data_IF_040316901220
#
_entry.id   IF_040316901220
#
_cell.length_a   1.000
_cell.length_b   1.000
_cell.length_c   1.000
_cell.angle_alpha   90.00
_cell.angle_beta   90.00
_cell.angle_gamma   90.00
#
_symmetry.space_group_name_H-M   'P 1'
#
loop_
_entity.id
_entity.type
_entity.pdbx_description
1 polymer ?
#
# COMPACT_ATOMS: atom_id res chain seq x y z
N UNK A 1 -38.56 -18.35 -15.06
CA UNK A 1 -37.36 -17.78 -15.45
C UNK A 1 -37.67 -15.81 -14.73
N UNK A 2 -36.68 -15.78 -15.07
CA UNK A 2 -36.72 -13.98 -13.99
C UNK A 2 -36.67 -13.31 -15.08
N UNK A 3 -38.05 -12.76 -15.21
CA UNK A 3 -38.16 -11.18 -16.33
C UNK A 3 -36.68 -9.96 -16.36
N UNK A 4 -36.02 -9.66 -17.45
CA UNK A 4 -34.82 -8.64 -17.63
C UNK A 4 -35.98 -7.84 -16.86
N UNK A 5 -34.87 -7.04 -16.35
CA UNK A 5 -35.22 -5.65 -15.73
C UNK A 5 -35.52 -4.59 -16.62
N UNK A 6 -36.11 -3.65 -16.63
CA UNK A 6 -36.14 -2.77 -17.71
C UNK A 6 -34.79 -1.80 -17.59
N UNK A 7 -33.92 -1.24 -18.78
CA UNK A 7 -33.20 -0.51 -18.82
C UNK A 7 -33.72 0.80 -18.60
N UNK A 8 -33.66 1.52 -17.53
CA UNK A 8 -34.39 3.16 -17.55
C UNK A 8 -32.98 3.88 -18.44
N UNK A 9 -33.72 4.72 -19.23
CA UNK A 9 -33.06 5.54 -20.01
C UNK A 9 -32.40 6.47 -19.18
N UNK A 10 -31.11 6.56 -19.67
CA UNK A 10 -29.86 7.42 -18.27
C UNK A 10 -30.46 9.16 -18.70
N UNK A 11 -31.19 9.35 -17.78
CA UNK A 11 -31.40 10.94 -17.30
C UNK A 11 -29.85 11.36 -17.63
N UNK A 12 -29.67 12.40 -18.65
CA UNK A 12 -28.29 13.29 -18.44
C UNK A 12 -28.71 13.89 -17.21
N UNK A 13 -27.49 13.89 -16.40
CA UNK A 13 -26.83 14.48 -14.99
C UNK A 13 -27.53 16.04 -15.64
N UNK A 14 -28.04 16.70 -14.66
CA UNK A 14 -27.96 18.01 -14.83
C UNK A 14 -26.35 18.53 -15.22
N UNK A 15 -26.40 20.00 -15.59
CA UNK A 15 -24.80 20.14 -15.61
C UNK A 15 -23.93 20.68 -14.17
N UNK A 16 -23.03 20.39 -13.80
CA UNK A 16 -22.83 20.68 -12.48
C UNK A 16 -22.49 22.31 -12.58
N UNK A 17 -23.05 23.02 -11.54
CA UNK A 17 -23.00 24.53 -10.97
C UNK A 17 -21.72 25.16 -11.46
N UNK A 18 -21.74 25.93 -12.47
CA UNK A 18 -20.24 27.00 -11.69
C UNK A 18 -19.50 26.65 -10.62
N UNK A 19 -18.38 26.62 -10.73
CA UNK A 19 -17.91 26.44 -9.61
C UNK A 19 -18.10 27.57 -8.58
N UNK A 20 -18.17 28.00 -7.60
CA UNK A 20 -17.93 29.41 -6.71
C UNK A 20 -16.58 30.19 -7.23
N UNK A 21 -16.85 31.24 -7.85
CA UNK A 21 -15.66 32.09 -8.02
C UNK A 21 -15.25 32.79 -6.76
N UNK A 22 -14.16 32.08 -5.90
CA UNK A 22 -13.46 32.81 -4.72
C UNK A 22 -12.46 32.19 -4.45
N UNK A 23 -11.25 31.60 -5.63
CA UNK A 23 -10.16 31.45 -5.28
C UNK A 23 -9.50 31.65 -6.36
N UNK A 24 -8.09 31.92 -6.64
CA UNK A 24 -7.74 32.33 -7.71
C UNK A 24 -6.23 31.24 -7.90
N UNK A 25 -6.24 30.47 -6.47
CA UNK A 25 -5.64 28.99 -6.34
C UNK A 25 -6.28 28.01 -6.73
N UNK A 26 -6.04 26.94 -7.62
CA UNK A 26 -5.95 25.77 -7.31
C UNK A 26 -5.93 24.82 -5.96
N UNK A 27 -6.97 24.09 -5.12
CA UNK A 27 -7.39 23.51 -4.09
C UNK A 27 -5.80 22.78 -3.81
N UNK A 28 -5.06 22.43 -2.94
CA UNK A 28 -4.43 21.43 -2.16
C UNK A 28 -4.52 20.56 -2.38
N UNK A 29 -3.44 19.53 -2.76
CA UNK A 29 -3.54 18.07 -2.79
C UNK A 29 -3.88 17.48 -1.24
N UNK A 30 -4.56 16.37 -0.95
CA UNK A 30 -4.45 15.81 -0.03
C UNK A 30 -4.07 14.27 -0.38
N UNK A 31 -4.21 13.36 -1.13
CA UNK A 31 -4.01 12.01 -1.82
C UNK A 31 -3.36 12.12 -3.16
N UNK A 32 -1.91 11.72 -2.78
CA UNK A 32 -0.51 11.61 -3.37
C UNK A 32 -0.32 9.73 -3.75
N UNK A 33 -1.42 9.68 -4.87
CA UNK A 33 -1.70 8.03 -5.78
C UNK A 33 0.03 7.73 -6.30
N UNK A 34 0.83 6.99 -5.56
CA UNK A 34 2.14 6.48 -6.14
C UNK A 34 2.08 5.07 -6.81
N UNK A 35 2.82 4.67 -8.12
CA UNK A 35 2.50 3.18 -8.57
C UNK A 35 4.03 2.98 -9.02
N UNK A 36 4.77 1.69 -9.08
CA UNK A 36 5.80 1.17 -9.61
C UNK A 36 5.21 0.07 -10.60
N UNK A 37 5.25 0.19 -12.07
CA UNK A 37 4.28 -0.69 -12.60
C UNK A 37 5.53 -1.62 -13.59
N UNK A 38 5.62 -3.03 -13.67
CA UNK A 38 5.97 -3.13 -15.19
C UNK A 38 5.26 -4.54 -15.57
N UNK A 39 5.19 -4.92 -16.70
CA UNK A 39 4.76 -5.52 -17.29
C UNK A 39 3.37 -6.08 -16.75
N UNK A 40 2.36 -5.26 -16.81
CA UNK A 40 1.11 -5.13 -16.19
C UNK A 40 -0.05 -4.73 -17.03
N UNK A 41 0.20 -5.14 -18.48
CA UNK A 41 -1.01 -5.02 -19.36
C UNK A 41 -1.82 -5.47 -18.99
N UNK A 42 -2.39 -6.95 -18.74
CA UNK A 42 -3.56 -7.79 -18.27
C UNK A 42 -4.29 -7.30 -17.54
N UNK A 43 -3.71 -6.57 -16.32
CA UNK A 43 -4.45 -6.06 -14.89
C UNK A 43 -4.17 -4.26 -15.40
N UNK A 44 -3.94 -3.73 -16.22
CA UNK A 44 -4.35 -2.46 -16.44
C UNK A 44 -5.83 -1.94 -16.11
N UNK A 45 -5.96 -2.35 -16.83
CA UNK A 45 -7.71 -1.86 -17.14
C UNK A 45 -8.49 -1.78 -15.56
N UNK A 46 -8.35 -2.98 -14.63
CA UNK A 46 -8.58 -3.23 -13.54
C UNK A 46 -7.70 -2.50 -12.85
N UNK A 47 -6.49 -1.85 -12.72
CA UNK A 47 -5.97 -1.32 -11.47
C UNK A 47 -6.13 0.64 -12.02
N UNK A 48 -6.44 0.45 -13.52
CA UNK A 48 -6.58 2.03 -13.50
C UNK A 48 -8.09 2.30 -13.39
N UNK A 49 -8.85 1.73 -13.47
CA UNK A 49 -10.06 1.23 -13.68
C UNK A 49 -10.46 1.88 -11.87
N UNK A 50 -9.87 1.15 -11.09
CA UNK A 50 -10.35 1.65 -9.64
C UNK A 50 -9.69 2.82 -8.85
N UNK A 51 -8.24 2.82 -10.06
CA UNK A 51 -7.55 3.80 -9.47
C UNK A 51 -8.17 5.34 -10.04
N UNK A 52 -9.14 5.06 -11.40
CA UNK A 52 -9.90 6.46 -11.72
C UNK A 52 -10.73 6.58 -10.96
N UNK A 53 -11.84 5.74 -10.13
CA UNK A 53 -13.65 5.42 -9.40
C UNK A 53 -12.74 6.17 -8.23
N UNK A 54 -11.50 5.77 -7.30
CA UNK A 54 -10.96 6.50 -6.16
C UNK A 54 -10.60 7.82 -6.13
N UNK A 55 -10.12 8.13 -7.63
CA UNK A 55 -9.68 9.73 -7.43
C UNK A 55 -10.74 10.55 -7.78
N UNK A 56 -12.15 10.34 -8.85
CA UNK A 56 -13.40 10.50 -8.75
C UNK A 56 -14.21 10.66 -7.62
N UNK A 57 -13.89 9.35 -6.56
CA UNK A 57 -14.55 9.73 -5.09
C UNK A 57 -14.02 10.77 -4.20
N UNK A 58 -12.38 10.94 -4.19
CA UNK A 58 -11.86 11.47 -3.51
C UNK A 58 -12.02 12.92 -4.18
N UNK A 59 -12.45 13.21 -5.35
CA UNK A 59 -12.08 14.90 -6.07
C UNK A 59 -11.17 15.01 -6.67
N UNK A 60 -11.01 14.54 -8.15
CA UNK A 60 -9.89 14.93 -8.80
C UNK A 60 -9.15 16.03 -8.56
N UNK A 61 -9.31 17.18 -8.52
CA UNK A 61 -8.50 18.38 -7.61
C UNK A 61 -7.56 18.27 -6.76
N UNK A 62 -8.27 17.51 -5.56
CA UNK A 62 -7.44 16.80 -4.43
C UNK A 62 -6.59 15.94 -4.46
N UNK A 63 -6.23 15.23 -5.68
CA UNK A 63 -5.42 13.81 -6.32
C UNK A 63 -4.14 14.11 -6.69
N UNK A 64 -3.45 13.70 -7.21
CA UNK A 64 -1.78 13.56 -7.99
C UNK A 64 -1.44 12.20 -7.90
N UNK A 65 -1.61 12.22 -9.45
CA UNK A 65 -1.29 10.35 -9.57
C UNK A 65 0.62 10.29 -10.05
N UNK A 66 1.15 9.71 -9.32
CA UNK A 66 2.71 9.15 -10.02
C UNK A 66 2.90 7.86 -10.68
N UNK A 67 3.03 7.83 -11.40
CA UNK A 67 3.20 6.55 -12.07
C UNK A 67 5.03 6.05 -12.62
N UNK A 68 5.25 5.52 -12.31
CA UNK A 68 6.67 4.72 -12.91
C UNK A 68 6.85 3.89 -13.68
N UNK A 69 7.16 3.82 -14.32
CA UNK A 69 6.71 2.60 -16.01
C UNK A 69 8.32 1.62 -15.90
N UNK A 70 8.51 0.32 -15.36
CA UNK A 70 9.87 0.20 -15.19
C UNK A 70 10.16 -1.12 -16.54
N UNK A 71 10.14 0.00 -18.25
CA UNK A 71 10.76 -0.29 -19.18
C UNK A 71 9.67 -2.16 -19.87
N UNK A 72 9.04 -2.04 -19.84
CA UNK A 72 7.55 -2.92 -20.27
C UNK A 72 7.37 -3.19 -21.27
N UNK A 73 8.36 -4.55 -22.40
CA UNK A 73 7.69 -4.86 -23.15
C UNK A 73 6.54 -5.14 -23.97
N UNK A 74 5.93 -5.03 -22.95
CA UNK A 74 4.38 -6.26 -23.35
C UNK A 74 3.38 -4.85 -23.89
N UNK A 75 3.66 -3.53 -23.71
CA UNK A 75 2.80 -2.13 -24.17
C UNK A 75 2.28 -1.65 -22.68
N UNK A 76 2.36 -2.04 -22.19
CA UNK A 76 2.01 -1.51 -20.33
C UNK A 76 2.59 0.60 -20.70
N UNK A 77 3.59 1.16 -21.24
CA UNK A 77 4.00 1.67 -21.12
C UNK A 77 2.88 3.39 -22.41
N UNK A 78 3.06 2.02 -23.19
CA UNK A 78 2.46 2.61 -24.46
C UNK A 78 0.83 3.34 -24.21
N UNK A 79 0.07 2.36 -23.45
CA UNK A 79 -1.09 2.65 -23.10
C UNK A 79 -1.39 3.46 -21.61
N UNK A 80 -0.34 3.74 -21.10
CA UNK A 80 0.12 4.89 -20.25
C UNK A 80 0.36 5.92 -20.67
N UNK A 81 0.77 6.11 -21.65
CA UNK A 81 1.07 7.21 -22.30
C UNK A 81 -0.18 7.54 -22.85
N UNK A 82 -0.51 6.97 -23.69
CA UNK A 82 -2.28 7.18 -24.76
C UNK A 82 -3.35 7.98 -23.78
N UNK A 83 -3.39 7.46 -22.60
CA UNK A 83 -4.17 8.06 -21.37
C UNK A 83 -3.77 9.56 -20.83
N UNK A 84 -2.48 9.57 -20.72
CA UNK A 84 -1.89 11.17 -20.24
C UNK A 84 -3.47 12.29 -20.71
N UNK A 85 -3.54 12.48 -21.98
CA UNK A 85 -4.38 13.66 -22.80
C UNK A 85 -5.55 13.59 -21.89
N UNK A 86 -5.94 11.90 -21.36
CA UNK A 86 -7.58 11.79 -20.82
C UNK A 86 -7.37 12.18 -19.02
N UNK A 87 -6.27 12.00 -18.94
CA UNK A 87 -6.49 11.79 -17.30
C UNK A 87 -6.04 13.83 -17.08
N UNK A 88 -5.60 14.46 -17.94
CA UNK A 88 -5.29 16.08 -17.74
C UNK A 88 -6.85 16.43 -17.89
N UNK A 89 -7.18 15.83 -19.05
CA UNK A 89 -8.75 16.30 -18.89
C UNK A 89 -9.87 16.26 -18.14
N UNK A 90 -9.75 14.83 -17.10
CA UNK A 90 -10.30 15.41 -16.28
C UNK A 90 -9.60 16.30 -14.27
N UNK A 91 -9.18 16.57 -15.09
CA UNK A 91 -8.11 18.00 -14.10
C UNK A 91 -6.96 17.00 -12.99
N UNK A 92 -6.47 15.89 -13.30
CA UNK A 92 -6.11 14.99 -12.66
C UNK A 92 -4.74 15.65 -12.68
N UNK A 93 -3.74 16.10 -11.55
CA UNK A 93 -2.34 16.22 -11.77
C UNK A 93 -1.99 14.81 -12.12
N UNK A 94 -1.08 15.03 -12.76
CA UNK A 94 -0.16 13.50 -13.17
C UNK A 94 1.09 13.49 -13.44
N UNK A 95 1.88 12.63 -13.46
CA UNK A 95 3.27 12.26 -13.68
C UNK A 95 3.56 11.02 -14.42
N UNK A 96 4.08 10.88 -15.28
CA UNK A 96 4.61 9.70 -15.78
C UNK A 96 6.21 9.39 -16.25
N UNK A 97 6.73 8.77 -15.62
CA UNK A 97 8.27 8.60 -15.68
C UNK A 97 8.38 7.09 -16.48
N UNK A 98 9.62 6.97 -17.73
CA UNK A 98 10.12 5.40 -17.66
C UNK A 98 11.29 5.11 -17.20
N UNK A 99 11.62 4.04 -16.73
CA UNK A 99 12.71 3.94 -15.97
C UNK A 99 13.24 2.41 -16.77
N UNK A 100 14.70 2.41 -16.64
CA UNK A 100 15.58 2.13 -17.42
C UNK A 100 16.52 0.88 -15.89
N UNK A 101 15.83 1.32 -14.31
CA UNK A 101 16.29 0.59 -13.22
C UNK A 101 15.46 -1.27 -13.27
N UNK A 102 16.44 -2.39 -13.48
CA UNK A 102 16.05 -3.01 -13.59
C UNK A 102 16.18 -3.96 -11.62
N UNK A 103 15.07 -4.36 -11.45
CA UNK A 103 15.65 -4.79 -9.69
C UNK A 103 15.72 -6.25 -9.79
N UNK A 104 15.70 -6.60 -11.42
CA UNK A 104 16.10 -8.38 -11.37
C UNK A 104 17.61 -8.98 -11.23
N UNK A 105 18.47 -7.02 -11.22
CA UNK A 105 20.01 -7.27 -11.36
C UNK A 105 20.66 -7.25 -10.14
N UNK A 106 21.63 -7.20 -10.15
CA UNK A 106 22.50 -6.71 -8.66
C UNK A 106 22.12 -5.53 -7.92
N UNK A 107 22.11 -5.89 -6.95
CA UNK A 107 21.36 -4.65 -5.61
C UNK A 107 20.12 -4.49 -5.94
N UNK A 108 19.68 -5.75 -6.12
CA UNK A 108 17.87 -5.76 -6.05
C UNK A 108 17.39 -4.64 -5.18
N UNK A 109 17.09 -4.72 -3.54
CA UNK A 109 16.64 -4.13 -2.93
C UNK A 109 17.21 -2.44 -2.99
N UNK A 110 18.46 -1.81 -3.21
CA UNK A 110 18.74 -0.57 -3.70
C UNK A 110 18.15 -0.25 -4.84
N UNK A 111 18.25 -1.06 -5.60
CA UNK A 111 16.83 -0.58 -7.29
C UNK A 111 15.67 -0.90 -6.67
N UNK A 112 14.97 -1.47 -6.27
CA UNK A 112 12.98 -1.62 -5.54
C UNK A 112 13.09 0.27 -4.56
N UNK A 113 14.07 0.23 -3.81
CA UNK A 113 13.85 1.34 -3.13
C UNK A 113 14.31 2.46 -3.78
N UNK A 114 15.04 2.62 -5.15
CA UNK A 114 15.42 3.75 -6.05
C UNK A 114 14.32 3.86 -6.76
N UNK A 115 13.34 3.23 -7.05
CA UNK A 115 12.38 3.05 -7.76
C UNK A 115 11.22 4.03 -7.29
N UNK A 116 10.99 2.92 -5.86
CA UNK A 116 9.63 3.69 -5.13
C UNK A 116 9.99 5.36 -4.76
N UNK A 117 11.09 5.40 -4.44
CA UNK A 117 11.65 6.93 -4.44
C UNK A 117 11.36 7.57 -5.67
N UNK A 118 11.33 7.22 -6.92
CA UNK A 118 11.43 7.88 -7.86
C UNK A 118 9.50 8.39 -7.84
N UNK A 119 8.77 7.57 -7.56
CA UNK A 119 7.40 7.32 -7.22
C UNK A 119 7.11 8.47 -6.77
N UNK A 120 8.08 8.54 -5.85
CA UNK A 120 7.61 9.70 -5.05
C UNK A 120 8.17 11.38 -4.74
N UNK A 121 9.13 11.37 -5.86
CA UNK A 121 9.86 12.77 -6.23
C UNK A 121 9.06 13.61 -6.75
N UNK A 122 8.04 13.72 -7.12
CA UNK A 122 7.10 15.21 -7.25
C UNK A 122 6.68 15.58 -5.99
N UNK A 123 6.10 14.45 -4.90
CA UNK A 123 5.70 15.04 -3.86
C UNK A 123 6.62 15.80 -3.09
N UNK A 124 7.70 15.61 -3.19
CA UNK A 124 9.30 16.22 -2.46
C UNK A 124 9.75 17.45 -3.44
N UNK A 125 9.70 17.41 -4.76
CA UNK A 125 10.15 18.55 -5.31
C UNK A 125 8.81 19.68 -5.39
N UNK A 126 7.99 19.66 -5.61
CA UNK A 126 6.57 20.35 -5.18
C UNK A 126 5.94 20.40 -4.11
N UNK A 127 6.72 20.73 -2.55
CA UNK A 127 5.80 20.60 -1.72
C UNK A 127 4.44 21.61 -1.58
N UNK A 128 4.55 22.57 -1.88
CA UNK A 128 3.64 23.93 -2.06
C UNK A 128 2.22 23.48 -2.59
N UNK A 129 2.53 22.29 -3.30
CA UNK A 129 1.38 21.99 -4.32
C UNK A 129 -0.10 21.18 -3.32
N UNK A 130 0.82 20.56 -1.94
CA UNK A 130 0.13 19.49 -1.53
C UNK A 130 -0.69 20.25 0.05
N UNK A 131 -1.14 19.78 0.29
CA UNK A 131 -1.91 19.93 1.87
C UNK A 131 -0.69 20.19 2.76
N UNK A 132 -0.96 20.57 4.03
CA UNK A 132 -0.14 20.39 5.17
C UNK A 132 0.40 18.82 4.88
N UNK A 133 1.58 18.35 5.40
CA UNK A 133 2.14 17.43 5.49
C UNK A 133 1.30 15.87 6.36
N UNK A 134 0.86 16.71 7.47
CA UNK A 134 0.24 15.81 8.39
C UNK A 134 -1.39 15.09 7.57
N UNK A 135 -1.82 16.39 7.04
CA UNK A 135 -3.01 15.98 6.16
C UNK A 135 -2.89 15.73 4.99
N UNK A 136 -1.65 15.44 4.50
CA UNK A 136 -1.35 14.72 2.92
C UNK A 136 -1.65 13.09 2.96
N UNK A 137 -2.18 12.59 2.67
CA UNK A 137 -2.44 11.06 2.35
C UNK A 137 -1.88 10.42 1.10
N UNK A 138 -0.26 9.39 1.37
CA UNK A 138 -0.17 8.97 0.10
C UNK A 138 -0.48 7.77 0.01
N UNK A 139 -1.39 7.54 -0.80
CA UNK A 139 -1.33 5.67 -1.28
C UNK A 139 -0.95 4.69 -2.48
N UNK A 140 0.58 4.57 -1.55
CA UNK A 140 1.17 3.62 -2.60
C UNK A 140 0.49 2.08 -3.06
N UNK A 141 0.70 1.96 -4.12
CA UNK A 141 -0.28 0.67 -4.20
C UNK A 141 0.73 -0.26 -5.17
N UNK A 142 1.03 -1.17 -4.95
CA UNK A 142 1.79 -2.45 -6.40
C UNK A 142 0.77 -2.78 -7.58
N UNK A 143 0.81 -3.33 -8.37
CA UNK A 143 0.71 -3.60 -9.47
C UNK A 143 -0.25 -5.39 -9.24
N UNK A 144 -1.63 -4.84 -8.17
CA UNK A 144 -2.81 -5.42 -7.90
C UNK A 144 -3.87 -5.17 -8.02
N UNK A 145 -4.78 -6.77 -8.20
CA UNK A 145 -5.95 -6.58 -8.68
C UNK A 145 -6.99 -5.93 -7.28
N UNK A 146 -6.83 -4.77 -7.42
CA UNK A 146 -7.58 -4.11 -6.08
C UNK A 146 -8.95 -3.01 -7.18
N UNK A 147 -10.22 -3.03 -5.97
CA UNK A 147 -11.59 -2.18 -6.17
C UNK A 147 -11.12 -1.13 -5.43
N UNK A 148 -12.21 -0.19 -6.45
CA UNK A 148 -11.53 1.43 -5.38
C UNK A 148 -11.83 1.54 -3.95
N UNK A 149 -12.81 0.77 -3.69
CA UNK A 149 -13.15 0.79 -2.29
C UNK A 149 -11.93 -0.07 -1.32
N UNK A 150 -10.98 -1.03 -2.16
CA UNK A 150 -9.98 -1.13 -1.23
C UNK A 150 -9.24 0.22 -0.96
N UNK A 151 -9.14 0.64 -1.83
CA UNK A 151 -8.09 1.92 -1.66
C UNK A 151 -8.61 3.01 -0.82
N UNK A 152 -9.93 3.46 -0.92
CA UNK A 152 -10.80 4.05 0.08
C UNK A 152 -10.59 3.35 1.47
N UNK A 153 -10.76 2.45 1.65
CA UNK A 153 -10.42 2.21 3.20
C UNK A 153 -9.47 1.93 3.64
N UNK A 154 -8.36 1.99 2.94
CA UNK A 154 -7.00 2.23 3.22
C UNK A 154 -6.45 3.43 3.81
N UNK A 155 -6.98 4.82 2.68
CA UNK A 155 -6.86 5.93 3.35
C UNK A 155 -7.96 6.05 4.40
N UNK A 156 -8.96 5.81 4.62
CA UNK A 156 -10.19 6.01 5.89
C UNK A 156 -9.82 5.59 6.95
N UNK A 157 -8.92 4.00 7.37
CA UNK A 157 -8.58 3.68 7.99
C UNK A 157 -7.36 4.21 8.64
N UNK A 158 -5.98 4.96 8.07
CA UNK A 158 -5.29 5.57 8.24
C UNK A 158 -5.63 7.07 8.97
N UNK A 159 -6.51 7.54 8.30
CA UNK A 159 -7.43 8.44 9.24
C UNK A 159 -7.85 8.73 10.37
N UNK A 160 -9.14 7.42 10.16
CA UNK A 160 -9.82 7.55 11.59
C UNK A 160 -9.18 7.02 12.66
N UNK A 161 -7.91 6.17 12.53
CA UNK A 161 -7.18 5.66 13.32
C UNK A 161 -5.94 6.64 13.75
N UNK A 162 -5.71 7.78 13.40
CA UNK A 162 -4.69 8.64 13.44
C UNK A 162 -3.36 7.81 13.36
N UNK A 163 -3.35 6.66 11.93
CA UNK A 163 -2.07 6.12 11.77
C UNK A 163 -1.15 6.67 10.85
N UNK A 164 0.01 6.43 11.18
CA UNK A 164 0.97 7.00 10.05
C UNK A 164 1.30 5.81 8.98
N UNK A 165 0.70 4.22 9.24
CA UNK A 165 0.57 3.78 7.84
C UNK A 165 -0.38 2.99 8.17
N UNK A 166 -1.01 2.56 7.28
CA UNK A 166 -1.89 1.25 7.15
C UNK A 166 -1.72 0.49 5.71
N UNK A 167 -1.58 -0.95 5.82
CA UNK A 167 -1.67 -1.82 4.73
C UNK A 167 -2.73 -2.74 4.42
N UNK A 168 -2.99 -3.13 3.26
CA UNK A 168 -3.92 -4.33 3.36
C UNK A 168 -3.46 -5.56 3.03
N UNK A 169 -3.84 -6.54 3.29
CA UNK A 169 -3.23 -8.47 3.06
C UNK A 169 -3.88 -8.76 1.57
N UNK A 170 -2.42 -9.00 1.40
CA UNK A 170 -1.78 -9.60 -0.11
C UNK A 170 -1.76 -10.36 0.14
N UNK A 171 -2.11 -12.02 -1.32
CA UNK A 171 -1.99 -13.28 -1.08
C UNK A 171 -1.34 -13.19 -2.36
N UNK A 172 -1.37 -14.81 -2.58
CA UNK A 172 -1.13 -15.52 -3.41
C UNK A 172 -1.44 -17.16 -3.35
N UNK A 173 -1.17 -17.55 -4.77
CA UNK A 173 -1.82 -18.94 -4.57
C UNK A 173 -0.71 -19.93 -4.83
N UNK A 174 0.37 -20.38 -4.13
CA UNK A 174 1.15 -21.52 -4.18
C UNK A 174 0.70 -22.83 -3.88
N UNK A 175 -0.47 -23.14 -3.47
CA UNK A 175 -0.98 -23.92 -3.14
C UNK A 175 -3.13 -23.79 -3.48
N UNK A 176 -3.93 -25.29 -3.09
CA UNK A 176 -5.47 -24.79 -3.44
C UNK A 176 -5.84 -23.34 -2.64
N UNK A 177 -5.28 -23.23 -1.21
CA UNK A 177 -5.92 -22.34 -0.82
C UNK A 177 -4.94 -21.33 -0.68
N UNK A 178 -5.47 -20.30 -0.45
CA UNK A 178 -4.33 -18.67 -0.05
C UNK A 178 -3.64 -18.48 0.49
N UNK A 179 -2.12 -18.04 0.03
CA UNK A 179 -1.28 -17.85 1.20
C UNK A 179 -0.87 -16.68 0.97
N UNK A 180 -0.64 -16.18 2.65
CA UNK A 180 0.09 -14.51 2.84
C UNK A 180 1.40 -14.60 2.06
N UNK A 181 1.52 -13.28 1.58
CA UNK A 181 2.49 -13.20 0.50
C UNK A 181 3.77 -12.82 1.18
N UNK A 182 3.41 -11.51 1.70
CA UNK A 182 4.62 -10.46 1.78
C UNK A 182 4.90 -11.03 3.36
N UNK A 183 5.64 -12.23 3.72
CA UNK A 183 5.73 -12.74 4.69
C UNK A 183 7.42 -12.22 5.33
N UNK A 184 7.92 -12.02 4.09
CA UNK A 184 9.29 -11.58 4.59
C UNK A 184 9.85 -10.45 4.99
N UNK A 185 8.78 -9.18 4.60
CA UNK A 185 9.21 -8.11 5.18
C UNK A 185 7.69 -7.51 6.33
N UNK A 186 6.65 -8.66 6.32
CA UNK A 186 5.65 -8.34 7.54
C UNK A 186 6.25 -8.89 9.32
N UNK A 187 6.31 -7.79 9.76
CA UNK A 187 6.50 -7.82 11.72
C UNK A 187 5.52 -7.99 12.12
N UNK A 188 4.78 -8.55 13.09
CA UNK A 188 3.64 -8.09 14.35
C UNK A 188 4.64 -7.59 14.74
N UNK A 189 3.77 -6.38 15.93
CA UNK A 189 4.37 -6.31 17.75
C UNK A 189 5.06 -7.40 18.54
N UNK A 190 5.06 -8.62 18.44
CA UNK A 190 6.11 -9.06 18.41
C UNK A 190 7.30 -9.72 18.11
N UNK A 191 7.72 -8.58 16.91
CA UNK A 191 8.60 -8.69 16.07
C UNK A 191 8.43 -9.43 15.03
N UNK A 192 8.04 -11.07 15.31
CA UNK A 192 8.42 -12.49 14.47
C UNK A 192 7.52 -11.81 13.35
N UNK A 193 7.15 -12.83 12.27
CA UNK A 193 6.41 -13.17 10.67
C UNK A 193 5.41 -13.27 10.92
N UNK A 194 4.36 -13.21 10.08
CA UNK A 194 2.71 -13.60 10.44
C UNK A 194 2.90 -14.97 10.35
N UNK A 195 3.40 -16.04 10.08
CA UNK A 195 3.37 -17.18 9.96
C UNK A 195 4.93 -17.47 10.22
N UNK A 196 4.61 -19.12 11.08
CA UNK A 196 6.00 -19.58 10.96
C UNK A 196 6.70 -20.10 10.06
N UNK A 197 7.86 -19.64 9.82
CA UNK A 197 9.14 -20.80 8.55
C UNK A 197 9.96 -21.14 9.73
N UNK A 198 9.83 -22.81 9.24
CA UNK A 198 10.72 -23.24 10.44
C UNK A 198 12.31 -23.28 9.65
N UNK A 199 13.47 -24.07 10.42
CA UNK A 199 14.15 -24.11 10.12
C UNK A 199 14.94 -24.38 8.57
N UNK A 200 13.47 -25.31 7.89
CA UNK A 200 13.97 -25.84 6.66
C UNK A 200 13.56 -24.75 5.32
N UNK A 201 12.88 -23.97 5.73
CA UNK A 201 12.77 -22.38 5.19
C UNK A 201 11.34 -22.69 3.98
N UNK A 202 10.70 -23.28 4.50
CA UNK A 202 9.49 -24.13 3.93
C UNK A 202 8.01 -23.01 4.42
N UNK A 203 6.74 -23.00 3.78
CA UNK A 203 5.89 -22.20 4.31
C UNK A 203 4.81 -23.38 4.83
N UNK A 204 5.33 -24.07 5.23
CA UNK A 204 4.58 -25.41 5.99
C UNK A 204 3.31 -24.62 6.63
N UNK A 205 3.36 -23.64 7.14
CA UNK A 205 2.52 -23.25 8.57
C UNK A 205 2.49 -22.01 7.69
N UNK A 206 2.27 -21.81 6.88
CA UNK A 206 1.64 -20.77 5.90
C UNK A 206 0.02 -20.25 6.24
N UNK A 207 -0.67 -21.28 6.80
CA UNK A 207 -1.78 -20.99 7.43
C UNK A 207 -2.50 -20.60 8.87
N UNK A 208 -1.32 -20.71 9.42
CA UNK A 208 -1.55 -20.91 10.84
C UNK A 208 -1.02 -19.15 11.27
N UNK A 209 -1.38 -18.27 10.58
CA UNK A 209 -1.57 -16.97 10.66
C UNK A 209 -1.64 -16.61 12.15
N UNK A 210 -0.61 -15.88 12.43
CA UNK A 210 -0.74 -14.94 13.59
C UNK A 210 -0.39 -16.55 15.10
N UNK A 211 0.13 -17.08 14.24
CA UNK A 211 0.30 -18.56 16.00
C UNK A 211 0.86 -17.88 17.60
N UNK A 212 1.39 -17.32 17.19
CA UNK A 212 2.45 -16.41 18.25
C UNK A 212 1.50 -15.62 18.63
N UNK A 213 0.81 -15.03 18.20
CA UNK A 213 -0.12 -13.92 19.12
C UNK A 213 -1.34 -13.59 18.90
N UNK A 214 -2.03 -14.26 19.83
CA UNK A 214 -3.78 -14.77 19.86
C UNK A 214 -4.75 -13.08 19.91
N UNK A 215 -4.23 -11.86 20.43
CA UNK A 215 -5.04 -10.94 20.14
C UNK A 215 -4.62 -10.26 18.75
N UNK A 216 -3.66 -10.41 17.84
CA UNK A 216 -3.64 -9.81 16.66
C UNK A 216 -4.05 -10.88 15.96
N UNK A 217 -4.19 -12.37 16.20
CA UNK A 217 -4.90 -13.22 15.59
C UNK A 217 -6.51 -13.16 15.87
N UNK A 218 -7.66 -12.53 16.83
CA UNK A 218 -8.13 -12.44 17.05
C UNK A 218 -8.70 -11.33 16.20
N UNK A 219 -8.13 -10.07 16.19
CA UNK A 219 -8.31 -8.87 14.95
C UNK A 219 -8.66 -9.50 14.18
N UNK A 220 -7.73 -10.18 13.56
CA UNK A 220 -7.81 -10.66 11.96
C UNK A 220 -8.55 -11.15 11.49
N UNK A 221 -9.45 -12.56 12.23
CA UNK A 221 -10.22 -13.06 12.11
C UNK A 221 -11.91 -12.49 11.98
N UNK A 222 -11.72 -11.66 12.90
CA UNK A 222 -13.07 -10.76 13.04
C UNK A 222 -12.37 -9.92 12.17
N UNK A 223 -11.86 -9.70 11.34
CA UNK A 223 -11.56 -8.22 10.22
C UNK A 223 -11.34 -6.73 10.70
N UNK A 224 -10.65 -6.60 11.72
CA UNK A 224 -10.57 -5.62 12.69
C UNK A 224 -8.92 -5.09 12.40
N UNK A 225 -8.88 -3.92 12.37
CA UNK A 225 -7.16 -3.42 11.84
C UNK A 225 -6.90 -3.52 12.91
N UNK A 226 -5.26 -3.64 13.12
CA UNK A 226 -4.34 -4.28 13.67
C UNK A 226 -2.76 -3.70 13.60
N UNK A 227 -2.07 -3.32 14.94
CA UNK A 227 -0.84 -2.81 14.79
C UNK A 227 -0.01 -3.81 14.74
N UNK A 228 1.35 -3.73 13.75
CA UNK A 228 2.11 -4.18 13.28
C UNK A 228 3.83 -2.95 13.44
N UNK A 229 4.69 -4.52 13.83
CA UNK A 229 6.41 -3.29 13.24
C UNK A 229 6.27 -3.14 11.68
N UNK A 230 5.96 -3.99 11.35
CA UNK A 230 5.96 -3.68 9.79
C UNK A 230 4.88 -4.21 8.90
N UNK A 231 4.69 -3.50 7.53
CA UNK A 231 4.06 -4.28 6.69
C UNK A 231 3.70 -3.61 5.17
N UNK A 232 3.54 -4.00 4.10
CA UNK A 232 3.38 -3.41 2.94
C UNK A 232 2.57 -4.24 2.45
N UNK A 233 2.18 -5.40 1.85
CA UNK A 233 1.33 -6.18 1.27
C UNK A 233 0.38 -5.61 0.50
N UNK A 234 0.89 -5.08 -0.40
CA UNK A 234 0.65 -4.72 -2.18
C UNK A 234 -0.10 -3.49 -2.22
N UNK A 235 -0.35 -2.77 -0.78
CA UNK A 235 -1.14 -1.64 -1.11
C UNK A 235 -0.94 -1.06 0.53
N UNK A 236 -0.76 0.41 0.35
CA UNK A 236 -0.50 1.23 1.41
C UNK A 236 -1.58 2.51 1.32
N UNK A 237 -1.58 3.18 2.59
CA UNK A 237 -1.48 4.80 2.57
C UNK A 237 -0.91 4.91 4.03
N UNK A 238 -0.04 5.72 3.56
CA UNK A 238 0.97 6.76 4.44
C UNK A 238 0.47 8.19 4.56
N UNK A 239 1.09 8.75 5.98
CA UNK A 239 1.02 10.16 6.09
C UNK A 239 2.19 10.43 5.65
N UNK A 240 2.27 11.58 4.34
CA UNK A 240 3.30 12.10 3.94
C UNK A 240 4.05 12.89 5.02
N UNK A 241 3.83 12.82 6.42
CA UNK A 241 4.68 13.95 7.08
C UNK A 241 6.32 13.11 7.05
N UNK A 242 6.38 12.19 7.47
CA UNK A 242 7.57 11.34 7.57
C UNK A 242 8.17 11.09 6.49
N UNK A 243 7.66 11.46 5.31
CA UNK A 243 8.90 11.65 3.95
C UNK A 243 9.06 12.83 3.61
N UNK A 244 7.91 13.99 3.68
CA UNK A 244 8.29 15.54 3.39
C UNK A 244 9.10 16.49 5.12
N UNK A 245 8.63 16.02 5.81
CA UNK A 245 9.71 16.53 6.98
C UNK A 245 9.92 16.05 7.30
N UNK A 246 9.98 14.70 7.90
CA UNK A 246 10.92 13.74 8.90
C UNK A 246 11.86 12.88 7.97
N UNK A 247 12.57 13.77 6.54
CA UNK A 247 13.39 12.77 5.99
C UNK A 247 13.55 11.19 5.52
N UNK A 248 12.12 10.07 5.98
CA UNK A 248 12.29 9.32 5.33
C UNK A 248 12.29 8.82 3.90
N UNK A 249 13.45 7.82 3.75
CA UNK A 249 12.84 7.61 2.29
C UNK A 249 13.22 5.98 2.28
N UNK A 250 12.98 4.99 1.01
CA UNK A 250 13.16 3.99 0.89
C UNK A 250 14.70 3.82 0.77
N UNK A 251 15.32 2.46 1.09
CA UNK A 251 16.84 2.38 1.26
C UNK A 251 17.04 1.28 0.95
N UNK A 252 18.35 0.62 0.39
CA UNK A 252 18.96 -0.49 1.14
C UNK A 252 19.47 -0.56 2.38
N UNK A 253 19.23 -1.87 2.95
CA UNK A 253 20.05 -2.23 4.67
C UNK A 253 21.52 -1.97 4.37
N UNK A 254 22.19 -1.35 5.52
CA UNK A 254 23.01 -0.97 6.10
C UNK A 254 23.92 -2.41 6.59
N UNK A 255 24.12 -3.09 5.84
CA UNK A 255 24.96 -3.97 6.14
C UNK A 255 26.54 -3.96 6.48
N UNK A 256 27.29 -2.64 6.39
CA UNK A 256 28.69 -2.66 7.05
C UNK A 256 28.65 -2.44 8.27
N UNK A 257 27.11 -1.47 8.78
CA UNK A 257 26.91 -1.66 9.94
C UNK A 257 26.14 -2.45 10.93
N UNK A 258 25.88 -4.10 10.41
CA UNK A 258 25.51 -5.22 10.60
C UNK A 258 23.79 -5.23 10.73
N UNK A 259 23.14 -3.78 9.48
CA UNK A 259 21.54 -3.81 9.66
C UNK A 259 21.44 -5.62 9.21
N UNK A 260 20.40 -5.90 9.65
CA UNK A 260 19.59 -7.01 8.70
C UNK A 260 19.33 -6.54 6.99
N UNK A 261 19.84 -7.52 6.18
CA UNK A 261 19.86 -7.66 5.00
C UNK A 261 18.43 -8.01 4.43
N UNK A 262 17.16 -6.62 4.25
CA UNK A 262 15.65 -7.49 4.42
C UNK A 262 15.33 -6.59 2.71
N UNK A 263 14.07 -6.46 2.62
CA UNK A 263 13.37 -5.66 1.70
C UNK A 263 13.10 -3.90 2.48
N UNK A 264 13.21 -3.56 1.42
CA UNK A 264 13.12 -1.95 1.77
C UNK A 264 11.83 -1.86 2.43
N UNK A 265 10.59 -2.05 2.22
CA UNK A 265 9.25 -1.99 2.75
C UNK A 265 9.47 -2.05 4.58
N UNK A 266 10.10 -3.13 4.74
CA UNK A 266 10.54 -3.14 6.39
C UNK A 266 11.30 -2.46 6.35
N UNK A 267 12.26 -1.83 6.08
CA UNK A 267 13.77 -0.70 6.15
C UNK A 267 12.82 0.50 6.21
N UNK A 268 11.98 1.00 5.79
CA UNK A 268 10.61 1.74 5.50
C UNK A 268 10.02 2.11 6.81
N UNK A 269 9.46 0.86 7.67
CA UNK A 269 8.56 1.02 8.50
C UNK A 269 9.87 0.94 9.61
N UNK A 270 10.81 0.30 9.86
CA UNK A 270 11.50 0.50 11.14
C UNK A 270 12.18 2.10 10.85
N UNK A 271 12.08 2.94 9.89
CA UNK A 271 12.77 4.31 10.08
C UNK A 271 11.44 5.18 10.14
N UNK A 272 10.30 4.98 9.81
CA UNK A 272 9.16 5.48 10.72
C UNK A 272 9.46 5.14 12.02
N UNK A 273 9.73 3.98 12.25
CA UNK A 273 8.89 3.90 14.09
C UNK A 273 10.54 4.59 14.35
N UNK A 274 11.91 4.76 14.43
CA UNK A 274 12.74 5.77 14.72
C UNK A 274 12.53 6.88 14.39
N UNK A 275 11.71 7.67 13.42
CA UNK A 275 11.55 9.00 13.59
C UNK A 275 9.79 9.64 14.03
N UNK A 276 9.85 8.34 15.46
CA UNK A 276 8.21 8.43 16.11
C UNK A 276 6.99 8.22 14.98
N UNK A 277 6.82 7.59 13.78
CA UNK A 277 5.57 7.35 13.10
C UNK A 277 5.35 6.07 13.34
N UNK A 278 5.31 5.43 14.52
CA UNK A 278 5.08 3.89 15.11
C UNK A 278 3.90 3.33 14.93
N UNK A 279 3.10 4.12 14.32
CA UNK A 279 1.31 3.59 14.14
C UNK A 279 0.80 2.86 13.05
N UNK A 280 1.85 1.67 12.92
CA UNK A 280 1.56 0.99 11.42
C UNK A 280 0.39 0.06 12.16
N UNK A 281 -0.16 -0.47 10.91
CA UNK A 281 -1.42 -0.91 10.83
C UNK A 281 -1.79 -1.80 9.77
N UNK A 282 -2.47 -2.66 9.95
CA UNK A 282 -2.84 -4.20 8.53
C UNK A 282 -4.58 -4.07 8.78
N UNK A 283 -5.30 -3.46 7.41
CA UNK A 283 -6.55 -3.55 7.39
C UNK A 283 -7.12 -4.92 7.04
N UNK A 284 -7.60 -5.89 7.73
CA UNK A 284 -7.91 -7.41 7.17
C UNK A 284 -8.82 -7.69 6.45
N UNK A 285 -9.76 -6.27 6.21
CA UNK A 285 -10.86 -6.29 5.30
C UNK A 285 -10.69 -5.83 3.79
N UNK A 286 -9.09 -5.39 4.10
CA UNK A 286 -9.13 -5.45 2.29
C UNK A 286 -8.02 -6.28 2.12
N UNK A 287 -8.07 -7.40 1.10
CA UNK A 287 -7.41 -8.38 1.11
C UNK A 287 -7.52 -8.16 -0.98
N UNK A 288 -6.13 -8.45 -1.43
CA UNK A 288 -5.96 -8.34 -3.04
C UNK A 288 -4.85 -9.16 -3.07
N UNK A 289 -4.58 -9.49 -4.21
CA UNK A 289 -3.75 -10.16 -5.13
C UNK A 289 -2.97 -9.41 -6.39
N UNK A 290 -2.03 -10.12 -7.20
CA UNK A 290 -1.51 -9.75 -8.32
C UNK A 290 -2.00 -10.25 -9.38
N UNK A 291 -3.24 -10.01 -9.85
CA UNK A 291 -3.96 -11.09 -10.89
C UNK A 291 -5.34 -10.55 -10.79
N UNK A 292 -5.75 -10.73 -11.98
CA UNK A 292 -7.44 -10.65 -12.13
C UNK A 292 -8.29 -12.20 -11.91
N UNK A 293 -8.03 -12.73 -12.20
CA UNK A 293 -8.52 -14.65 -12.09
C UNK A 293 -8.28 -14.38 -10.32
N UNK A 294 -7.01 -14.94 -9.76
CA UNK A 294 -6.54 -15.40 -8.29
C UNK A 294 -6.84 -13.98 -7.44
N UNK A 295 -7.28 -12.75 -8.14
CA UNK A 295 -8.06 -11.53 -7.12
C UNK A 295 -9.44 -12.17 -7.05
N UNK A 296 -10.20 -11.99 -8.00
CA UNK A 296 -11.49 -12.73 -7.90
C UNK A 296 -11.51 -14.02 -7.09
N UNK A 297 -10.48 -14.52 -6.83
CA UNK A 297 -10.51 -16.22 -6.01
C UNK A 297 -11.07 -15.50 -4.58
N UNK A 298 -9.88 -14.50 -4.73
CA UNK A 298 -9.73 -13.92 -3.23
C UNK A 298 -10.88 -13.03 -2.84
N UNK A 299 -11.63 -12.48 -3.52
CA UNK A 299 -12.45 -11.75 -3.29
C UNK A 299 -13.99 -12.45 -2.88
N UNK A 300 -14.01 -13.39 -3.53
CA UNK A 300 -15.19 -15.11 -3.25
C UNK A 300 -14.64 -15.28 -2.14
N UNK A 301 -13.46 -15.78 -1.63
CA UNK A 301 -13.01 -16.60 -0.73
C UNK A 301 -12.77 -15.83 0.60
N UNK A 302 -12.66 -14.21 0.46
CA UNK A 302 -12.41 -13.48 1.88
C UNK A 302 -13.31 -12.57 2.00
N UNK A 303 -13.95 -12.37 0.66
CA UNK A 303 -15.08 -10.88 1.01
C UNK A 303 -14.52 -9.95 0.35
N UNK A 304 -15.24 -9.10 -0.37
CA UNK A 304 -15.25 -7.75 -0.79
C UNK A 304 -15.22 -6.58 0.63
N UNK A 305 -14.39 -5.68 0.39
CA UNK A 305 -14.11 -5.11 1.54
C UNK A 305 -15.54 -4.06 2.01
N UNK A 306 -16.65 -3.66 0.91
CA UNK A 306 -17.46 -3.36 1.57
C UNK A 306 -18.68 -3.90 2.69
N UNK A 307 -18.18 -5.46 2.47
CA UNK A 307 -19.17 -6.57 3.10
C UNK A 307 -18.60 -6.28 4.56
N UNK A 308 -17.01 -6.37 4.74
CA UNK A 308 -16.47 -5.80 6.24
C UNK A 308 -17.04 -5.08 7.08
N UNK A 309 -16.71 -3.51 5.72
CA UNK A 309 -17.15 -2.29 6.58
C UNK A 309 -18.71 -2.16 6.42
N UNK A 310 -19.38 -2.87 6.07
CA UNK A 310 -21.29 -2.25 6.69
C UNK A 310 -21.37 -2.84 7.85
N UNK A 311 -20.99 -4.50 8.39
CA UNK A 311 -20.79 -4.48 9.90
C UNK A 311 -19.85 -4.07 11.23
N UNK A 312 -18.82 -3.44 10.51
CA UNK A 312 -17.82 -2.75 11.19
C UNK A 312 -18.46 -1.31 12.29
N UNK A 313 -18.49 -1.87 13.76
CA UNK A 313 -18.42 -0.42 14.55
C UNK A 313 -17.64 0.22 13.92
N UNK A 314 -17.56 1.90 14.76
CA UNK A 314 -16.43 2.51 15.10
C UNK A 314 -15.20 2.13 16.45
N UNK A 315 -15.94 1.68 17.27
CA UNK A 315 -15.97 0.88 18.30
C UNK A 315 -14.97 0.08 18.38
N UNK A 316 -15.37 -1.31 17.70
CA UNK A 316 -15.08 -2.31 17.17
C UNK A 316 -13.67 -2.34 16.56
N UNK A 317 -13.40 -1.23 15.29
CA UNK A 317 -12.04 -0.72 14.17
C UNK A 317 -11.20 -0.24 15.39
N UNK A 318 -11.24 0.63 16.35
CA UNK A 318 -10.10 1.12 16.95
C UNK A 318 -9.28 0.35 17.39
N UNK A 319 -8.08 0.91 17.05
CA UNK A 319 -6.74 0.54 17.61
C UNK A 319 -6.59 0.74 18.57
N UNK A 320 -6.21 0.26 19.97
CA UNK A 320 -5.29 0.27 21.29
C UNK A 320 -3.78 0.16 21.24
N UNK A 321 -3.39 1.76 20.26
CA UNK A 321 -1.71 1.77 20.09
C UNK A 321 -1.09 1.43 21.00
N UNK A 322 0.17 0.82 20.70
CA UNK A 322 1.41 0.62 21.88
C UNK A 322 2.24 1.92 21.22
N UNK A 323 3.35 2.51 22.21
CA UNK A 323 3.83 3.42 21.72
C UNK A 323 5.08 3.22 21.12
N UNK A 324 5.66 2.09 21.85
CA UNK A 324 6.71 1.42 22.02
C UNK A 324 7.07 0.09 20.99
N UNK A 325 8.09 0.08 19.58
CA UNK A 325 8.42 -0.98 19.00
C UNK A 325 8.96 -2.37 20.14
N UNK A 326 8.88 -3.02 19.24
CA UNK A 326 9.72 -4.77 19.71
C UNK A 326 10.85 -4.42 20.06
N UNK A 327 11.27 -4.71 21.11
CA UNK A 327 13.31 -4.65 22.04
C UNK A 327 13.78 -5.05 20.68
N UNK A 328 13.12 -6.98 19.99
CA UNK A 328 14.19 -7.05 18.59
C UNK A 328 12.97 -7.32 17.44
N UNK A 329 13.31 -7.46 16.55
CA UNK A 329 12.49 -8.07 15.16
C UNK A 329 13.02 -8.83 14.81
N UNK A 330 12.79 -10.11 14.14
CA UNK A 330 13.08 -10.98 13.18
C UNK A 330 14.01 -10.68 11.81
N UNK A 331 14.82 -10.71 12.08
CA UNK A 331 15.84 -10.80 10.71
C UNK A 331 15.67 -11.97 10.16
N UNK A 332 15.48 -12.25 8.51
CA UNK A 332 15.28 -13.00 7.79
C UNK A 332 15.94 -13.09 6.56
N UNK A 333 17.31 -12.84 6.34
CA UNK A 333 18.19 -12.69 4.78
C UNK A 333 17.67 -13.98 4.19
N UNK A 334 17.63 -14.83 4.66
CA UNK A 334 16.91 -16.25 3.50
C UNK A 334 15.95 -16.96 4.45
N UNK A 335 14.83 -17.61 4.43
CA UNK A 335 14.32 -18.18 5.02
C UNK A 335 14.67 -19.18 5.84
N UNK A 336 15.95 -20.12 5.25
CA UNK A 336 16.04 -21.02 6.14
C UNK A 336 17.77 -20.04 7.33
N UNK A 337 17.97 -18.62 7.05
CA UNK A 337 19.10 -17.77 7.79
C UNK A 337 17.84 -16.75 8.87
N UNK A 338 17.75 -17.31 9.77
CA UNK A 338 16.66 -16.43 11.20
C UNK A 338 17.22 -16.31 12.05
N UNK A 339 17.51 -15.14 12.63
CA UNK A 339 17.63 -14.55 14.09
C UNK A 339 16.98 -13.22 14.46
N UNK A 340 17.61 -13.05 15.78
CA UNK A 340 16.65 -11.88 16.15
C UNK A 340 18.06 -11.16 16.61
N UNK A 341 17.26 -9.29 16.56
CA UNK A 341 18.10 -8.68 16.36
C UNK A 341 17.26 -7.22 16.83
N UNK A 342 18.15 -6.68 17.68
CA UNK A 342 17.79 -5.09 18.35
C UNK A 342 16.71 -4.40 16.85
N UNK A 343 15.66 -4.01 17.49
CA UNK A 343 14.71 -3.28 15.84
C UNK A 343 15.43 -2.21 15.25
N UNK A 344 16.24 -1.53 16.25
CA UNK A 344 17.11 -0.40 15.91
C UNK A 344 18.29 -0.59 15.42
N UNK A 345 18.89 -1.06 15.42
CA UNK A 345 20.51 -1.96 14.84
C UNK A 345 20.44 -0.92 13.45
N UNK A 346 21.89 -0.80 13.73
CA UNK A 346 22.35 0.40 12.74
C UNK A 346 21.74 2.31 12.72
N UNK A 347 20.93 2.74 13.57
CA UNK A 347 20.26 3.52 13.93
C UNK A 347 21.26 4.27 14.93
N UNK A 348 21.10 5.91 15.23
CA UNK A 348 20.55 6.99 14.13
C UNK A 348 21.22 6.56 12.69
N UNK A 349 20.35 7.39 11.46
CA UNK A 349 20.67 7.52 10.64
C UNK A 349 21.95 8.66 10.85
N UNK A 350 23.26 8.41 10.22
CA UNK A 350 24.13 9.85 10.19
C UNK A 350 23.68 10.63 9.47
#
# INVERSE_FOLDING_TARGET
>A
MPEPRPLRRPLCPPHPDPPPTNSTSPPPIHYFLALDLRNVLPLLPRLLGSLLETIRFLGPSSCYLSIIEGHSPDGTLSVLTALTPHLAALNIRYHLQSSSLNPSAADRIARLAALRNLALAPLLASPTLFAAPADTTILFLNDVALCAEDVLELAHQRRVQQADMTCAVDWTHVGRDPTFYDVWVARTMKGDSFFEIPPSGSWDFAWNLFWNDKATRERFVARRPFQVFSCWNGAVAVGAEAMMTGGVRFRAPREDRGECFQGEPQLFCKDLWFGGWGRVAVVPSVNIEYGDEKGRLIKEGKGYTSRWTAVETEEEARIEWVDEPPREVKCMPTYDNQYWQAWNASLPLD
#
